data_IF_745171528628
#
_entry.id   IF_745171528628
#
_cell.length_a   1.000
_cell.length_b   1.000
_cell.length_c   1.000
_cell.angle_alpha   90.00
_cell.angle_beta   90.00
_cell.angle_gamma   90.00
#
_symmetry.space_group_name_H-M   'P 1'
#
loop_
_entity.id
_entity.type
_entity.pdbx_description
1 polymer ?
#
# COMPACT_ATOMS: atom_id res chain seq x y z
N UNK A 1 -25.89 -30.50 -13.38
CA UNK A 1 -26.53 -30.52 -14.69
C UNK A 1 -27.15 -28.93 -14.98
N UNK A 2 -26.55 -28.11 -15.21
CA UNK A 2 -27.23 -26.71 -15.28
C UNK A 2 -27.67 -26.92 -16.59
N UNK A 3 -29.07 -26.70 -16.94
CA UNK A 3 -29.62 -26.54 -18.34
C UNK A 3 -29.66 -24.83 -18.32
N UNK A 4 -28.54 -24.61 -19.72
CA UNK A 4 -28.11 -23.54 -19.95
C UNK A 4 -29.33 -22.65 -20.84
N UNK A 5 -29.85 -21.64 -19.80
CA UNK A 5 -31.24 -20.74 -20.76
C UNK A 5 -30.07 -20.06 -21.67
N UNK A 6 -31.06 -19.93 -22.97
CA UNK A 6 -30.55 -19.34 -23.91
C UNK A 6 -30.82 -17.60 -24.01
N UNK A 7 -31.66 -17.14 -22.44
CA UNK A 7 -31.54 -16.13 -22.24
C UNK A 7 -30.02 -15.07 -21.98
N UNK A 8 -30.06 -13.95 -22.29
CA UNK A 8 -28.57 -13.07 -22.42
C UNK A 8 -28.14 -12.73 -20.48
N UNK A 9 -29.20 -12.15 -20.26
CA UNK A 9 -29.32 -11.81 -18.50
C UNK A 9 -28.39 -13.46 -17.76
N UNK A 10 -29.58 -14.64 -18.36
CA UNK A 10 -28.34 -15.94 -17.82
C UNK A 10 -27.45 -16.33 -17.87
N UNK A 11 -26.72 -16.06 -19.21
CA UNK A 11 -24.84 -16.02 -19.36
C UNK A 11 -24.65 -14.59 -18.84
N UNK A 12 -24.94 -13.89 -18.72
CA UNK A 12 -23.82 -12.21 -17.70
C UNK A 12 -24.35 -12.64 -16.03
N UNK A 13 -25.38 -13.67 -15.64
CA UNK A 13 -25.24 -13.82 -14.53
C UNK A 13 -24.45 -15.08 -14.00
N UNK A 14 -24.19 -15.77 -14.65
CA UNK A 14 -22.84 -17.32 -14.76
C UNK A 14 -22.04 -17.01 -14.95
N UNK A 15 -21.39 -15.90 -15.43
CA UNK A 15 -19.98 -14.89 -16.26
C UNK A 15 -19.62 -14.45 -14.86
N UNK A 16 -20.77 -13.38 -14.17
CA UNK A 16 -20.38 -13.13 -12.67
C UNK A 16 -20.32 -13.72 -11.39
N UNK A 17 -20.84 -14.75 -11.40
CA UNK A 17 -20.20 -15.83 -10.54
C UNK A 17 -19.37 -16.31 -10.79
N UNK A 18 -19.02 -16.67 -12.15
CA UNK A 18 -17.55 -17.44 -12.35
C UNK A 18 -16.19 -16.12 -12.04
N UNK A 19 -16.57 -14.83 -12.10
CA UNK A 19 -15.33 -13.66 -11.74
C UNK A 19 -15.69 -13.83 -10.58
N UNK A 20 -16.64 -14.18 -9.86
CA UNK A 20 -16.56 -13.73 -8.42
C UNK A 20 -15.92 -14.82 -7.58
N UNK A 21 -15.70 -16.50 -7.76
CA UNK A 21 -16.04 -17.52 -7.64
C UNK A 21 -14.35 -17.34 -7.62
N UNK A 22 -13.66 -17.15 -8.71
CA UNK A 22 -12.18 -16.96 -9.04
C UNK A 22 -11.90 -15.74 -8.34
N UNK A 23 -12.22 -14.80 -8.10
CA UNK A 23 -11.82 -13.18 -7.18
C UNK A 23 -11.84 -14.03 -5.86
N UNK A 24 -12.76 -14.55 -5.61
CA UNK A 24 -12.37 -15.34 -4.07
C UNK A 24 -11.61 -16.00 -3.73
N UNK A 25 -11.34 -17.47 -4.30
CA UNK A 25 -9.98 -18.28 -4.72
C UNK A 25 -9.07 -17.50 -4.58
N UNK A 26 -8.84 -16.78 -5.69
CA UNK A 26 -7.30 -16.19 -5.89
C UNK A 26 -7.17 -15.30 -4.76
N UNK A 27 -7.57 -14.45 -4.90
CA UNK A 27 -7.74 -13.14 -3.34
C UNK A 27 -9.31 -12.87 -2.46
N UNK A 28 -8.72 -14.07 -1.55
CA UNK A 28 -9.99 -14.22 -0.81
C UNK A 28 -9.98 -13.23 0.37
N UNK A 29 -11.50 -12.67 0.70
CA UNK A 29 -11.33 -11.27 1.70
C UNK A 29 -10.52 -11.92 3.36
N UNK A 30 -9.79 -10.80 3.23
CA UNK A 30 -8.99 -10.93 4.32
C UNK A 30 -9.48 -9.86 5.18
N UNK A 31 -10.23 -9.93 6.11
CA UNK A 31 -10.41 -9.42 7.63
C UNK A 31 -9.34 -9.35 8.76
N UNK A 32 -9.19 -7.95 8.34
CA UNK A 32 -7.68 -7.84 9.81
C UNK A 32 -8.19 -6.82 10.28
N UNK A 33 -8.46 -7.62 12.01
CA UNK A 33 -8.72 -6.84 13.07
C UNK A 33 -7.71 -6.05 13.25
N UNK A 34 -8.00 -4.88 13.58
CA UNK A 34 -6.99 -3.54 13.74
C UNK A 34 -6.79 -4.25 15.25
N UNK A 35 -5.80 -4.46 15.57
CA UNK A 35 -5.68 -4.90 17.15
C UNK A 35 -5.67 -3.44 17.87
N UNK A 36 -4.83 -2.62 17.46
CA UNK A 36 -4.84 -1.40 18.11
C UNK A 36 -5.18 -0.36 17.10
N UNK A 37 -5.90 0.48 18.33
CA UNK A 37 -6.80 1.70 17.50
C UNK A 37 -5.82 2.99 17.12
N UNK A 38 -6.74 3.28 15.84
CA UNK A 38 -4.99 4.47 15.87
C UNK A 38 -4.93 5.70 16.53
N UNK A 39 -3.92 5.79 16.53
CA UNK A 39 -3.37 7.20 17.89
C UNK A 39 -3.18 8.45 17.01
N UNK A 40 -4.52 9.14 16.78
CA UNK A 40 -4.56 10.39 16.06
C UNK A 40 -3.78 11.57 16.53
N UNK A 41 -3.10 11.79 18.04
CA UNK A 41 -2.45 11.97 18.38
C UNK A 41 -1.04 11.98 17.59
N UNK A 42 -0.65 11.18 17.19
CA UNK A 42 0.87 10.56 16.42
C UNK A 42 0.67 10.64 15.35
N UNK A 43 1.19 11.97 15.00
CA UNK A 43 1.30 11.97 13.77
C UNK A 43 2.38 11.78 12.85
N UNK A 44 2.84 11.90 11.59
CA UNK A 44 3.67 11.70 10.58
C UNK A 44 5.32 11.84 11.74
N UNK A 45 5.46 13.61 11.71
CA UNK A 45 6.67 13.98 12.34
C UNK A 45 7.24 13.00 13.81
N UNK A 46 6.20 13.26 14.32
CA UNK A 46 6.30 12.24 15.97
C UNK A 46 6.64 10.87 15.81
N UNK A 47 6.18 10.35 14.68
CA UNK A 47 6.49 8.69 14.36
C UNK A 47 8.20 9.19 13.83
N UNK A 48 8.57 10.24 12.92
CA UNK A 48 9.64 10.19 12.75
C UNK A 48 10.64 10.50 13.48
N UNK A 49 10.48 11.27 14.62
CA UNK A 49 11.14 11.63 15.74
C UNK A 49 11.68 10.77 16.44
N UNK A 50 10.24 9.75 17.04
CA UNK A 50 10.08 8.14 17.75
C UNK A 50 11.17 7.73 16.85
N UNK A 51 11.17 7.62 15.71
CA UNK A 51 12.47 6.34 15.36
C UNK A 51 13.99 7.00 15.42
N UNK A 52 14.32 8.58 14.53
CA UNK A 52 15.11 8.72 14.99
C UNK A 52 15.86 8.60 16.12
N UNK A 53 15.13 9.15 17.65
CA UNK A 53 15.65 8.64 18.69
C UNK A 53 15.61 7.30 19.19
N UNK A 54 15.33 6.53 19.03
CA UNK A 54 15.26 5.16 18.81
C UNK A 54 16.19 4.34 18.20
N UNK A 55 16.89 4.63 16.95
CA UNK A 55 17.60 4.57 16.02
C UNK A 55 19.02 5.67 16.95
N UNK A 56 19.60 6.32 17.56
CA UNK A 56 20.47 6.85 18.48
C UNK A 56 20.67 5.91 19.88
N UNK A 57 19.49 6.03 20.10
CA UNK A 57 19.63 4.87 21.23
C UNK A 57 19.60 3.53 20.83
N UNK A 58 19.57 2.71 20.30
CA UNK A 58 20.33 1.49 19.12
C UNK A 58 21.64 1.66 19.17
N UNK A 59 21.74 2.96 18.04
CA UNK A 59 23.42 2.98 17.70
C UNK A 59 23.84 3.03 18.85
N UNK A 60 23.93 4.29 19.73
CA UNK A 60 24.52 4.40 20.55
C UNK A 60 25.20 2.74 21.85
N UNK A 61 24.19 2.27 21.85
CA UNK A 61 24.20 0.63 22.75
C UNK A 61 25.14 -0.35 21.45
N UNK A 62 24.89 -0.43 20.65
CA UNK A 62 26.00 -1.11 19.82
C UNK A 62 26.90 -0.52 19.45
N UNK A 63 27.80 0.98 19.79
CA UNK A 63 28.70 1.47 18.60
C UNK A 63 29.88 1.74 20.42
N UNK A 64 28.66 1.76 21.46
CA UNK A 64 28.95 2.21 23.31
C UNK A 64 29.55 3.70 23.17
N UNK A 65 29.03 4.43 22.19
CA UNK A 65 29.10 5.39 21.91
C UNK A 65 28.26 6.88 22.31
N UNK A 66 29.07 7.76 23.18
CA UNK A 66 29.16 8.66 23.93
C UNK A 66 28.23 9.74 23.67
N UNK A 67 28.33 10.09 22.12
CA UNK A 67 27.93 11.47 21.18
C UNK A 67 26.34 11.19 21.13
N UNK A 68 26.51 9.60 20.10
CA UNK A 68 25.07 8.96 19.93
C UNK A 68 24.21 8.99 21.55
N UNK A 69 24.44 9.11 22.09
CA UNK A 69 23.63 8.53 24.09
C UNK A 69 23.26 10.09 24.15
N UNK A 70 24.03 11.38 24.04
CA UNK A 70 24.08 12.61 24.07
C UNK A 70 23.19 12.77 23.22
N UNK A 71 23.26 12.70 21.90
CA UNK A 71 21.89 13.08 20.93
C UNK A 71 20.71 12.54 21.26
N UNK A 72 20.65 11.03 21.72
CA UNK A 72 19.22 10.44 22.07
C UNK A 72 18.64 11.12 23.12
N UNK A 73 19.71 11.79 24.46
CA UNK A 73 19.01 12.77 25.32
C UNK A 73 18.39 13.66 24.98
N UNK A 74 18.76 14.19 24.11
CA UNK A 74 18.04 15.68 23.47
C UNK A 74 17.28 15.44 23.23
N UNK A 75 16.89 14.13 22.36
CA UNK A 75 15.96 13.97 21.43
C UNK A 75 14.47 13.64 22.79
N UNK A 76 14.50 12.70 23.83
CA UNK A 76 13.76 12.15 24.42
C UNK A 76 12.98 13.07 25.08
N UNK A 77 13.19 14.63 25.62
CA UNK A 77 12.76 15.92 26.07
C UNK A 77 11.62 16.06 25.00
N UNK A 78 12.31 15.89 23.53
CA UNK A 78 11.70 16.93 22.80
C UNK A 78 10.39 16.13 22.22
N UNK A 79 10.94 15.08 22.30
CA UNK A 79 9.63 14.02 21.60
C UNK A 79 8.45 13.98 22.51
N UNK A 80 8.79 13.86 24.00
CA UNK A 80 7.75 14.04 25.05
C UNK A 80 6.96 15.05 24.90
N UNK A 81 7.63 15.88 24.77
CA UNK A 81 7.13 17.66 24.77
C UNK A 81 6.04 17.47 23.85
N UNK A 82 6.43 17.14 22.54
CA UNK A 82 5.61 17.49 20.84
C UNK A 82 4.65 16.21 21.10
N UNK A 83 4.86 14.98 21.98
CA UNK A 83 3.93 13.84 22.39
C UNK A 83 2.50 14.35 22.91
N UNK A 84 2.81 15.23 24.06
CA UNK A 84 1.99 15.83 25.00
C UNK A 84 0.95 16.94 24.29
N UNK A 85 2.33 17.73 23.44
CA UNK A 85 1.49 18.69 22.68
C UNK A 85 0.34 18.40 22.01
N UNK A 86 0.47 17.36 21.20
CA UNK A 86 -0.34 16.76 19.91
C UNK A 86 -1.13 16.28 20.60
N UNK A 87 -0.94 15.78 21.94
CA UNK A 87 -2.40 14.76 22.38
C UNK A 87 -2.98 15.88 23.39
N UNK A 88 -2.86 17.02 23.55
CA UNK A 88 -3.44 18.24 24.05
C UNK A 88 -4.61 18.97 23.39
N UNK A 89 -3.75 19.35 22.26
CA UNK A 89 -4.45 19.54 21.07
C UNK A 89 -5.68 18.66 20.25
N UNK A 90 -5.11 17.26 20.39
CA UNK A 90 -6.54 16.42 20.09
C UNK A 90 -7.60 16.44 20.94
N UNK A 91 -7.11 16.51 22.82
CA UNK A 91 -8.08 16.23 23.31
C UNK A 91 -9.26 17.37 23.32
N UNK A 92 -8.33 18.72 23.08
CA UNK A 92 -9.11 19.99 23.19
C UNK A 92 -10.04 20.24 21.93
N UNK A 93 -9.77 19.68 20.41
CA UNK A 93 -10.98 19.26 19.46
C UNK A 93 -11.62 18.16 19.98
N UNK A 94 -11.36 17.30 20.64
CA UNK A 94 -12.34 16.31 20.65
C UNK A 94 -13.30 17.19 21.65
N UNK A 95 -13.16 17.79 22.64
CA UNK A 95 -13.80 18.37 24.05
C UNK A 95 -15.11 19.25 23.63
N UNK A 96 -14.81 20.13 22.72
CA UNK A 96 -15.71 20.90 22.02
C UNK A 96 -16.87 20.25 21.37
N UNK A 97 -17.93 20.67 21.45
CA UNK A 97 -19.21 20.46 21.45
C UNK A 97 -19.54 19.82 20.04
N UNK A 98 -18.97 20.40 19.28
CA UNK A 98 -18.72 19.56 17.79
C UNK A 98 -17.48 19.23 17.12
N UNK A 99 -17.50 17.61 17.16
CA UNK A 99 -16.71 16.84 16.68
C UNK A 99 -16.91 17.76 15.35
N UNK A 100 -15.29 17.75 14.68
CA UNK A 100 -15.05 18.15 13.50
C UNK A 100 -15.71 17.03 12.37
N UNK A 101 -16.25 16.97 11.43
CA UNK A 101 -16.56 16.10 10.83
C UNK A 101 -15.18 15.07 10.03
N UNK A 102 -15.62 13.97 10.29
CA UNK A 102 -14.64 13.22 9.92
C UNK A 102 -13.39 13.79 9.12
N UNK A 103 -13.84 14.26 7.95
CA UNK A 103 -12.95 14.88 6.48
C UNK A 103 -12.16 15.93 7.60
N UNK A 104 -12.83 17.01 8.23
CA UNK A 104 -12.26 18.21 8.76
C UNK A 104 -10.91 17.31 9.68
N UNK A 105 -11.48 16.08 10.92
CA UNK A 105 -10.02 15.14 10.90
C UNK A 105 -9.06 15.31 10.28
N UNK A 106 -9.09 14.75 9.36
CA UNK A 106 -8.42 13.91 8.41
C UNK A 106 -7.71 14.95 7.48
N UNK A 107 -8.36 16.25 7.06
CA UNK A 107 -7.60 17.37 6.75
C UNK A 107 -6.35 17.79 8.17
N UNK A 108 -7.23 17.56 8.94
CA UNK A 108 -5.99 18.66 10.16
C UNK A 108 -4.58 17.71 10.46
N UNK A 109 -4.96 16.55 10.04
CA UNK A 109 -3.55 15.67 10.23
C UNK A 109 -2.63 14.99 8.72
N UNK A 110 -2.74 15.57 8.08
CA UNK A 110 -2.31 15.87 6.73
C UNK A 110 -2.14 14.75 6.18
N UNK A 111 -3.12 13.48 6.13
CA UNK A 111 -3.34 11.97 5.43
C UNK A 111 -3.40 12.46 4.00
N UNK A 112 -3.80 13.58 3.60
CA UNK A 112 -3.96 13.86 1.83
C UNK A 112 -2.36 13.68 1.40
N UNK A 113 -1.18 14.31 1.96
CA UNK A 113 0.08 13.92 1.58
C UNK A 113 0.38 12.07 1.72
N UNK A 114 -0.41 11.05 2.15
CA UNK A 114 0.17 9.98 2.27
C UNK A 114 -0.71 9.51 0.85
N UNK A 115 -2.12 9.50 0.92
CA UNK A 115 -2.87 9.38 -0.07
C UNK A 115 -2.57 9.87 -1.63
N UNK A 116 -2.50 11.36 -1.79
CA UNK A 116 -1.81 11.73 -3.07
C UNK A 116 -0.65 11.70 -3.73
N UNK A 117 0.36 11.09 -2.94
CA UNK A 117 1.60 11.04 -3.13
C UNK A 117 1.71 8.96 -3.24
N UNK A 118 1.28 8.62 -3.17
CA UNK A 118 1.33 6.43 -3.27
C UNK A 118 0.10 6.18 -4.30
N UNK A 119 -1.03 7.34 -4.97
CA UNK A 119 -1.75 6.94 -5.30
C UNK A 119 -2.07 7.13 -7.29
N UNK A 120 -1.14 8.51 -7.53
CA UNK A 120 -1.39 8.60 -8.93
C UNK A 120 -0.26 7.88 -9.45
N UNK A 121 -0.38 6.49 -9.91
CA UNK A 121 0.14 6.22 -10.88
C UNK A 121 -0.49 6.00 -12.75
N UNK A 122 0.60 7.22 -12.80
CA UNK A 122 0.11 7.95 -14.32
C UNK A 122 0.85 7.12 -15.06
N UNK A 123 -0.30 6.52 -15.56
CA UNK A 123 -0.13 5.52 -16.57
C UNK A 123 0.89 6.03 -18.02
N UNK A 124 0.32 6.99 -18.46
CA UNK A 124 0.63 8.15 -19.47
C UNK A 124 1.88 8.45 -19.34
N UNK A 125 2.85 8.44 -18.29
CA UNK A 125 4.25 8.62 -18.08
C UNK A 125 5.16 7.60 -18.22
N UNK A 126 4.73 6.19 -17.65
CA UNK A 126 5.42 5.15 -17.65
C UNK A 126 5.85 4.68 -18.61
N UNK A 127 7.45 4.46 -19.06
CA UNK A 127 7.68 3.82 -20.34
C UNK A 127 7.45 2.18 -20.07
N UNK A 128 7.35 2.11 -21.23
CA UNK A 128 6.93 0.46 -21.54
C UNK A 128 8.39 -0.47 -21.08
N UNK A 129 9.35 0.05 -21.40
CA UNK A 129 10.49 -0.37 -21.00
C UNK A 129 10.56 -0.61 -19.27
N UNK A 130 10.12 0.42 -18.42
CA UNK A 130 9.67 -0.16 -17.20
C UNK A 130 9.35 -0.56 -16.60
N UNK A 131 7.78 -0.54 -17.81
CA UNK A 131 6.69 -1.92 -17.29
C UNK A 131 7.36 -3.37 -17.77
N UNK A 132 8.01 -3.50 -18.51
CA UNK A 132 8.81 -4.92 -18.88
C UNK A 132 9.78 -5.11 -18.07
N UNK A 133 10.72 -4.29 -17.36
CA UNK A 133 11.98 -4.32 -16.29
C UNK A 133 11.19 -4.75 -14.78
N UNK A 134 10.18 -3.91 -14.75
CA UNK A 134 9.13 -4.58 -13.67
C UNK A 134 8.43 -5.87 -13.35
N UNK A 135 8.00 -6.21 -14.75
CA UNK A 135 7.59 -7.84 -15.46
C UNK A 135 8.68 -8.85 -15.08
N UNK A 136 9.97 -8.62 -15.47
CA UNK A 136 10.82 -9.34 -15.03
C UNK A 136 12.03 -9.06 -14.22
N UNK A 137 11.58 -8.06 -13.49
CA UNK A 137 11.76 -8.22 -11.77
C UNK A 137 11.25 -9.11 -11.15
N UNK A 138 9.73 -9.33 -10.91
CA UNK A 138 8.83 -9.73 -10.69
C UNK A 138 8.94 -11.45 -10.58
N UNK A 139 8.75 -11.80 -12.20
CA UNK A 139 9.43 -13.10 -12.61
C UNK A 139 10.95 -13.77 -12.29
N UNK A 140 11.46 -12.50 -11.36
CA UNK A 140 13.50 -13.76 -10.62
C UNK A 140 13.14 -12.96 -9.78
N UNK A 141 13.25 -12.42 -9.10
CA UNK A 141 12.75 -11.98 -7.53
C UNK A 141 11.50 -11.96 -6.77
N UNK A 142 10.22 -12.25 -7.09
CA UNK A 142 9.26 -12.63 -6.31
C UNK A 142 8.98 -13.53 -5.45
N UNK A 143 9.64 -13.94 -4.27
CA UNK A 143 10.16 -14.43 -3.08
C UNK A 143 9.04 -14.65 -2.37
N UNK A 144 7.57 -15.56 -2.25
CA UNK A 144 6.75 -15.89 -1.65
C UNK A 144 5.55 -15.51 -2.93
N UNK A 145 5.56 -14.89 -3.76
CA UNK A 145 4.66 -15.44 -5.08
C UNK A 145 5.00 -16.77 -5.43
N UNK A 146 3.60 -17.47 -5.87
CA UNK A 146 3.94 -18.89 -6.45
C UNK A 146 3.63 -18.96 -7.53
N UNK A 147 3.64 -20.06 -8.42
CA UNK A 147 3.54 -19.85 -10.21
C UNK A 147 2.55 -19.34 -10.68
N UNK A 148 1.59 -19.63 -9.80
CA UNK A 148 0.30 -19.54 -10.84
C UNK A 148 -0.10 -17.86 -10.35
N UNK A 149 0.14 -17.25 -9.49
CA UNK A 149 0.10 -15.62 -9.44
C UNK A 149 1.13 -14.95 -10.28
N UNK A 150 1.93 -15.56 -10.64
CA UNK A 150 3.18 -14.91 -11.05
C UNK A 150 2.82 -14.92 -12.96
N UNK A 151 1.52 -16.09 -13.48
CA UNK A 151 1.26 -16.38 -15.14
C UNK A 151 -0.32 -15.48 -14.47
N UNK A 152 -0.74 -15.08 -13.82
CA UNK A 152 -1.91 -14.13 -13.45
C UNK A 152 -1.45 -12.84 -13.79
N UNK A 153 -0.65 -12.17 -12.82
CA UNK A 153 0.03 -10.88 -13.37
C UNK A 153 0.85 -11.15 -14.77
N UNK A 154 1.17 -12.07 -15.40
CA UNK A 154 1.73 -11.54 -16.73
C UNK A 154 0.61 -11.47 -17.98
N UNK A 155 -0.44 -12.67 -17.39
CA UNK A 155 -1.65 -12.27 -18.19
C UNK A 155 -2.51 -11.12 -18.00
N UNK A 156 -2.65 -10.63 -17.09
CA UNK A 156 -3.23 -9.13 -16.80
C UNK A 156 -2.81 -7.92 -17.50
N UNK A 157 -0.90 -7.98 -16.99
CA UNK A 157 -0.29 -6.59 -18.16
C UNK A 157 -0.24 -7.05 -19.27
N UNK A 158 -0.58 -8.52 -19.80
CA UNK A 158 -0.77 -8.42 -21.41
C UNK A 158 -2.03 -8.27 -22.36
N UNK A 159 -2.85 -8.42 -20.77
CA UNK A 159 -4.20 -7.72 -21.29
C UNK A 159 -4.14 -6.37 -21.68
N UNK A 160 -3.85 -5.73 -20.44
CA UNK A 160 -3.63 -4.59 -20.67
C UNK A 160 -2.39 -3.41 -21.77
N UNK A 161 -1.55 -4.23 -22.26
CA UNK A 161 -0.90 -3.60 -23.42
C UNK A 161 -1.11 -2.90 -24.25
N UNK A 162 -2.26 -4.00 -25.08
CA UNK A 162 -3.16 -3.46 -26.28
C UNK A 162 -3.58 -2.02 -25.88
N UNK A 163 -4.30 -1.84 -25.28
CA UNK A 163 -4.96 -0.44 -24.72
C UNK A 163 -4.08 0.83 -24.60
N UNK A 164 -2.39 0.93 -24.60
CA UNK A 164 -1.43 1.30 -24.67
C UNK A 164 -1.77 1.60 -25.64
N UNK A 165 -2.06 1.35 -27.12
CA UNK A 165 -1.71 2.08 -28.48
C UNK A 165 -0.66 1.05 -29.20
N UNK A 166 -0.22 0.22 -28.36
CA UNK A 166 0.87 -0.48 -28.94
C UNK A 166 0.54 -2.00 -29.79
N UNK A 167 0.67 -1.89 -30.73
CA UNK A 167 0.35 -3.70 -31.16
C UNK A 167 2.37 -4.44 -30.90
N UNK A 168 2.37 -5.65 -29.96
CA UNK A 168 2.80 -6.53 -29.80
C UNK A 168 3.68 -7.16 -30.44
N UNK A 169 4.59 -6.85 -31.17
CA UNK A 169 5.71 -8.14 -32.80
C UNK A 169 5.96 -8.81 -32.01
N UNK A 170 6.05 -9.71 -30.91
CA UNK A 170 6.13 -11.22 -30.13
C UNK A 170 5.32 -12.44 -29.83
N UNK A 171 5.26 -12.82 -31.38
CA UNK A 171 4.88 -14.40 -31.46
C UNK A 171 5.88 -14.69 -32.85
N UNK A 172 7.28 -15.12 -32.78
CA UNK A 172 7.60 -15.66 -33.49
C UNK A 172 8.87 -16.30 -32.95
N UNK A 173 9.24 -15.95 -31.76
CA UNK A 173 10.68 -17.34 -31.11
C UNK A 173 9.66 -19.18 -31.31
N UNK A 174 10.71 -19.76 -32.51
CA UNK A 174 10.47 -21.38 -32.19
C UNK A 174 10.87 -22.12 -30.86
N UNK A 175 9.93 -22.80 -30.29
CA UNK A 175 9.82 -23.42 -28.83
C UNK A 175 11.18 -24.50 -29.40
N UNK A 176 12.59 -24.80 -28.89
CA UNK A 176 13.29 -25.56 -29.23
C UNK A 176 12.90 -26.48 -28.60
N UNK A 177 12.86 -27.61 -28.37
CA UNK A 177 12.76 -29.03 -27.66
C UNK A 177 14.19 -29.88 -27.36
#
# INVERSE_FOLDING_TARGET
MHLIRSDIDSKLDAFNELISDVLDEVAPEKTFVVNRPLIPWLTVELRNLKRERDACYRASKRRNSISLFARYVELRPDFKRRLSSSKTKYLELASGNVLPSFEKCVAIFDLEDIVESELQFNLSNTDITSVERAIKRISINARGLDDVSVQEYKAILNGILPYSGFIPTYLDEPICR
#
